data_IF_279501121738
#
_entry.id   IF_279501121738
#
_cell.length_a   1.000
_cell.length_b   1.000
_cell.length_c   1.000
_cell.angle_alpha   90.00
_cell.angle_beta   90.00
_cell.angle_gamma   90.00
#
_symmetry.space_group_name_H-M   'P 1'
#
loop_
_entity.id
_entity.type
_entity.pdbx_description
1 polymer ?
#
# COMPACT_ATOMS: atom_id res chain seq x y z
N UNK A 1 -4.83 7.66 -7.29
CA UNK A 1 -4.45 8.83 -5.92
C UNK A 1 -5.14 8.53 -4.80
N UNK A 2 -3.89 7.38 -3.90
CA UNK A 2 -4.03 7.28 -2.44
C UNK A 2 -4.98 8.22 -1.50
N UNK A 3 -4.66 9.58 -1.34
CA UNK A 3 -5.07 10.28 -0.71
C UNK A 3 -6.42 10.77 -1.36
N UNK A 4 -6.94 11.27 -2.78
CA UNK A 4 -8.16 11.09 -2.79
C UNK A 4 -9.46 9.90 -2.88
N UNK A 5 -8.72 8.83 -2.83
CA UNK A 5 -9.76 7.58 -2.34
C UNK A 5 -9.96 7.63 -0.74
N UNK A 6 -9.05 8.08 0.34
CA UNK A 6 -8.95 8.55 1.78
C UNK A 6 -10.10 9.57 1.80
N UNK A 7 -9.51 10.64 1.35
CA UNK A 7 -10.63 11.93 1.44
C UNK A 7 -12.22 11.31 0.83
N UNK A 8 -12.36 11.35 -0.05
CA UNK A 8 -13.84 9.92 -0.71
C UNK A 8 -14.48 9.33 1.20
N UNK A 9 -14.12 8.44 1.72
CA UNK A 9 -14.10 7.81 2.14
C UNK A 9 -14.41 8.91 4.07
N UNK A 10 -13.90 10.21 3.86
CA UNK A 10 -13.97 11.18 4.91
C UNK A 10 -12.89 11.03 5.84
N UNK A 11 -11.99 10.07 5.51
CA UNK A 11 -10.54 10.15 6.57
C UNK A 11 -10.55 11.36 7.04
N UNK A 12 -9.76 11.54 8.51
CA UNK A 12 -9.21 13.01 8.52
C UNK A 12 -7.71 13.32 7.81
N UNK A 13 -8.21 14.84 7.86
CA UNK A 13 -6.61 15.19 7.19
C UNK A 13 -5.51 14.67 7.72
N UNK A 14 -5.16 14.61 9.29
CA UNK A 14 -4.05 13.88 9.42
C UNK A 14 -3.59 12.42 8.73
N UNK A 15 -5.07 11.65 8.21
CA UNK A 15 -4.93 10.10 7.50
C UNK A 15 -4.49 10.67 6.17
N UNK A 16 -5.37 11.69 5.28
CA UNK A 16 -5.07 12.09 3.87
C UNK A 16 -3.49 12.66 3.78
N UNK A 17 -3.38 13.59 4.70
CA UNK A 17 -1.80 14.09 4.79
C UNK A 17 -0.61 12.87 4.36
N UNK A 18 -0.99 11.62 5.60
CA UNK A 18 -0.11 11.06 5.56
C UNK A 18 -0.37 10.11 4.08
N UNK A 19 -1.19 9.85 3.65
CA UNK A 19 -1.55 9.43 2.33
C UNK A 19 -0.89 10.03 1.18
N UNK A 20 -0.69 11.41 1.20
CA UNK A 20 -0.06 11.98 0.05
C UNK A 20 1.30 12.03 0.62
N UNK A 21 1.97 11.46 1.47
CA UNK A 21 3.15 11.54 1.70
C UNK A 21 3.66 10.09 1.70
N UNK A 22 3.07 9.12 1.40
CA UNK A 22 3.61 7.44 1.91
C UNK A 22 4.47 7.13 1.46
N UNK A 23 5.22 7.79 0.12
CA UNK A 23 6.17 6.81 -0.30
C UNK A 23 7.67 8.34 -0.43
N UNK A 24 7.48 9.12 0.58
CA UNK A 24 8.41 10.72 0.25
C UNK A 24 9.79 10.00 1.42
N UNK A 25 9.77 8.73 2.20
CA UNK A 25 10.64 8.90 3.16
C UNK A 25 11.03 7.24 2.05
N UNK A 26 10.76 6.41 0.90
CA UNK A 26 11.00 5.61 0.09
C UNK A 26 11.93 6.36 -0.95
N UNK A 27 11.00 6.99 -1.65
CA UNK A 27 11.49 7.25 -3.09
C UNK A 27 12.44 9.39 -3.24
N UNK A 28 12.50 9.57 -2.01
CA UNK A 28 12.84 11.08 -1.81
C UNK A 28 13.97 11.09 -0.67
N UNK A 29 15.03 11.89 -0.49
CA UNK A 29 15.95 12.43 0.38
C UNK A 29 15.23 13.01 1.57
N UNK A 30 13.54 13.25 1.39
CA UNK A 30 13.28 13.89 2.41
C UNK A 30 13.37 12.58 4.16
N UNK A 31 13.67 13.31 5.15
CA UNK A 31 14.21 13.00 6.40
C UNK A 31 12.91 12.65 7.57
N UNK A 32 12.65 11.87 8.39
CA UNK A 32 12.12 11.31 9.28
C UNK A 32 11.87 13.14 9.95
N UNK A 33 12.66 13.66 10.88
CA UNK A 33 12.57 14.57 11.48
C UNK A 33 11.70 15.32 11.08
N UNK A 34 11.99 16.34 9.48
CA UNK A 34 11.23 17.15 8.52
C UNK A 34 9.89 17.21 8.51
N UNK A 35 9.64 15.72 8.08
CA UNK A 35 8.10 14.80 8.20
C UNK A 35 7.34 15.34 9.10
N UNK A 36 8.04 15.43 10.47
CA UNK A 36 7.42 15.37 11.69
C UNK A 36 7.61 16.86 12.39
N UNK A 37 8.37 17.79 11.87
CA UNK A 37 8.35 18.96 12.11
C UNK A 37 7.21 19.90 10.82
N UNK A 38 6.85 19.24 9.75
CA UNK A 38 5.96 19.81 8.95
C UNK A 38 5.05 19.04 9.01
N UNK A 39 4.46 18.09 9.55
CA UNK A 39 3.12 17.51 9.26
C UNK A 39 2.79 16.89 10.78
N UNK A 40 3.58 16.25 11.50
CA UNK A 40 3.46 16.17 13.26
C UNK A 40 3.56 14.57 13.17
N UNK A 41 3.88 14.26 14.79
CA UNK A 41 4.10 12.98 15.04
C UNK A 41 3.54 11.67 14.02
N UNK A 42 2.15 12.12 14.59
CA UNK A 42 0.69 11.35 13.74
C UNK A 42 1.20 10.74 12.49
N UNK A 43 1.24 11.96 11.29
CA UNK A 43 1.45 11.45 9.93
C UNK A 43 3.03 10.73 10.11
N UNK A 44 4.08 10.88 10.76
CA UNK A 44 5.10 10.49 10.94
C UNK A 44 5.05 8.94 10.75
N UNK A 45 4.45 8.88 12.12
CA UNK A 45 4.51 7.07 12.56
C UNK A 45 3.55 6.25 11.23
N UNK A 46 2.12 6.77 11.09
CA UNK A 46 1.50 6.33 9.77
C UNK A 46 2.52 6.16 8.78
N UNK A 47 3.32 7.54 8.02
CA UNK A 47 4.39 6.61 6.91
C UNK A 47 5.44 5.91 7.22
N UNK A 48 6.03 5.85 8.26
CA UNK A 48 6.63 5.07 9.11
C UNK A 48 6.14 3.39 8.34
N UNK A 49 5.02 3.14 8.97
CA UNK A 49 4.20 2.41 9.52
C UNK A 49 4.26 1.76 8.01
N UNK A 50 3.70 2.45 7.02
CA UNK A 50 4.04 1.83 5.35
C UNK A 50 5.00 1.72 4.67
N UNK A 51 6.41 2.08 5.20
CA UNK A 51 7.70 2.65 4.60
C UNK A 51 7.82 0.76 4.42
N UNK A 52 8.59 0.84 3.73
CA UNK A 52 9.79 -1.05 3.39
C UNK A 52 10.80 -0.15 3.93
N UNK A 53 11.59 -1.36 4.53
CA UNK A 53 13.33 -1.77 4.94
C UNK A 53 13.95 -2.12 3.82
N UNK A 54 13.95 -1.33 2.85
CA UNK A 54 15.06 -1.85 1.84
C UNK A 54 16.56 -2.36 1.97
N UNK A 55 16.93 -2.38 3.48
CA UNK A 55 17.97 -3.13 3.93
C UNK A 55 17.63 -4.86 3.77
N UNK A 56 16.65 -5.12 4.00
CA UNK A 56 15.84 -6.27 4.11
C UNK A 56 15.88 -7.11 2.40
N UNK A 57 16.67 -8.39 2.51
CA UNK A 57 15.82 -9.45 1.27
C UNK A 57 14.35 -9.10 1.19
N UNK A 58 14.04 -9.21 -0.21
CA UNK A 58 12.40 -8.88 -0.86
C UNK A 58 11.21 -9.99 0.02
N UNK A 59 11.22 -10.94 0.27
CA UNK A 59 10.49 -11.69 1.07
C UNK A 59 10.68 -11.14 2.57
N UNK A 60 11.73 -10.57 3.37
CA UNK A 60 11.94 -10.38 4.65
C UNK A 60 11.14 -8.73 4.75
N UNK A 61 11.63 -8.35 3.81
CA UNK A 61 10.84 -7.15 3.44
C UNK A 61 9.42 -7.27 3.32
N UNK A 62 9.16 -7.85 2.90
CA UNK A 62 7.21 -7.84 2.77
C UNK A 62 6.84 -9.02 3.64
N UNK A 63 7.22 -9.14 4.73
CA UNK A 63 7.16 -9.84 5.56
C UNK A 63 6.90 -8.27 6.82
N UNK A 64 7.89 -8.32 6.79
CA UNK A 64 8.19 -6.60 8.25
C UNK A 64 6.59 -6.21 7.81
N UNK A 65 7.01 -5.79 6.30
CA UNK A 65 5.85 -4.84 6.27
C UNK A 65 4.18 -4.99 6.32
N UNK A 66 4.29 -5.98 6.35
CA UNK A 66 2.85 -6.89 6.88
C UNK A 66 2.90 -6.59 8.48
N UNK A 67 3.77 -7.01 9.12
CA UNK A 67 3.56 -7.29 10.22
C UNK A 67 3.68 -5.39 10.94
N UNK A 68 4.20 -4.13 10.57
CA UNK A 68 4.31 -3.48 10.66
C UNK A 68 2.81 -3.02 11.09
N UNK A 69 2.13 -3.03 9.33
CA UNK A 69 1.31 -2.62 9.08
C UNK A 69 -0.19 -3.15 9.68
N UNK A 70 -0.10 -4.49 10.38
CA UNK A 70 -0.94 -5.25 11.11
C UNK A 70 -0.62 -4.63 12.57
N UNK A 71 -0.14 -3.95 13.20
CA UNK A 71 0.65 -3.42 14.94
C UNK A 71 0.26 -1.89 14.41
N UNK A 72 0.05 -1.30 13.33
CA UNK A 72 -0.23 0.10 13.00
C UNK A 72 -1.88 0.70 13.41
N UNK A 73 -1.79 1.53 13.32
CA UNK A 73 -2.94 2.25 13.34
C UNK A 73 -4.00 2.11 12.56
N UNK A 74 -5.37 2.49 12.89
CA UNK A 74 -6.15 2.43 11.96
C UNK A 74 -5.80 3.03 10.32
N UNK A 75 -5.62 4.08 10.98
CA UNK A 75 -4.89 5.16 10.03
C UNK A 75 -3.84 4.22 8.88
N UNK A 76 -2.50 3.84 9.67
CA UNK A 76 -1.33 2.79 8.48
C UNK A 76 -2.39 2.15 8.20
N UNK A 77 -3.42 1.27 8.49
CA UNK A 77 -3.75 0.52 7.65
C UNK A 77 -5.12 0.61 6.54
N UNK A 78 -5.68 2.05 6.23
CA UNK A 78 -6.24 3.22 5.70
C UNK A 78 -5.19 3.30 4.33
N UNK A 79 -4.09 3.70 4.95
CA UNK A 79 -2.73 4.25 3.99
C UNK A 79 -2.59 2.98 2.80
N UNK A 80 -2.12 2.04 3.84
CA UNK A 80 -1.60 1.02 3.22
C UNK A 80 -2.47 0.09 1.99
N UNK A 81 -3.93 0.30 2.35
CA UNK A 81 -5.56 -0.68 1.40
C UNK A 81 -5.10 0.53 0.38
N UNK A 82 -5.55 1.73 0.52
CA UNK A 82 -5.40 2.79 -0.66
C UNK A 82 -4.52 2.88 -1.64
N UNK A 83 -3.04 2.68 -1.24
CA UNK A 83 -1.97 2.95 -2.27
C UNK A 83 -1.97 1.02 -2.45
N UNK A 84 -2.39 -0.04 -2.38
CA UNK A 84 -3.28 -1.31 -3.04
C UNK A 84 -3.94 -1.14 -3.95
N UNK A 85 -4.61 -0.55 -3.61
CA UNK A 85 -6.03 -0.30 -4.29
C UNK A 85 -5.74 -0.12 -5.63
N UNK A 86 -4.74 1.39 -5.70
CA UNK A 86 -4.17 2.31 -6.78
C UNK A 86 -3.44 1.18 -7.66
N UNK A 87 -2.49 0.59 -6.84
CA UNK A 87 -1.27 0.15 -7.24
C UNK A 87 -2.34 -0.98 -8.25
N UNK A 88 -3.33 -1.69 -8.03
CA UNK A 88 -4.18 -3.04 -8.49
C UNK A 88 -4.85 -1.94 -9.66
N UNK A 89 -5.93 -0.83 -9.52
CA UNK A 89 -6.41 -0.18 -10.54
C UNK A 89 -5.21 0.12 -12.04
N UNK A 90 -4.00 0.95 -11.33
CA UNK A 90 -2.83 1.20 -12.36
C UNK A 90 -2.95 0.12 -12.96
N UNK A 91 -2.84 -1.02 -12.54
CA UNK A 91 -2.05 -2.80 -12.84
C UNK A 91 -2.86 -2.56 -14.08
N UNK A 92 -4.12 -2.77 -13.96
CA UNK A 92 -5.39 -2.78 -14.69
C UNK A 92 -5.81 -2.43 -16.09
N UNK A 93 -5.13 -1.35 -15.74
CA UNK A 93 -5.16 0.23 -16.90
C UNK A 93 -4.09 -0.53 -17.98
N UNK A 94 -2.58 -0.49 -17.05
CA UNK A 94 -1.53 -1.01 -17.93
C UNK A 94 -1.69 -2.11 -18.73
N UNK A 95 -2.24 -3.50 -17.79
CA UNK A 95 -2.61 -5.03 -18.60
C UNK A 95 -3.91 -4.74 -19.39
N UNK A 96 -4.07 -3.60 -19.81
CA UNK A 96 -5.28 -3.72 -20.54
C UNK A 96 -4.28 -3.05 -22.48
N UNK A 97 -3.35 -2.48 -22.23
CA UNK A 97 -2.87 -1.53 -23.03
C UNK A 97 -1.55 -2.46 -23.23
N UNK A 98 -0.70 -3.44 -22.77
CA UNK A 98 0.22 -4.05 -22.80
C UNK A 98 0.30 -5.59 -22.91
N UNK A 99 -1.05 -6.12 -22.17
CA UNK A 99 -1.19 -7.40 -22.23
C UNK A 99 -0.53 -8.47 -21.24
N UNK A 100 -0.05 -9.72 -21.87
CA UNK A 100 0.75 -10.25 -20.75
C UNK A 100 1.99 -9.96 -20.50
N UNK A 101 2.60 -9.03 -21.98
CA UNK A 101 3.81 -8.49 -21.60
C UNK A 101 4.18 -7.88 -20.46
N UNK A 102 3.48 -7.08 -20.11
CA UNK A 102 3.34 -6.20 -18.60
C UNK A 102 4.22 -7.03 -17.80
N UNK A 103 4.05 -8.32 -17.26
CA UNK A 103 4.23 -9.33 -16.35
C UNK A 103 6.15 -9.47 -16.18
N UNK A 104 6.79 -9.48 -17.87
CA UNK A 104 7.94 -9.04 -17.94
C UNK A 104 8.44 -7.95 -16.99
N UNK A 105 7.84 -7.06 -16.95
CA UNK A 105 8.62 -5.80 -15.97
C UNK A 105 8.34 -6.39 -14.48
N UNK A 106 8.21 -6.95 -13.95
CA UNK A 106 7.84 -7.71 -12.72
C UNK A 106 9.25 -8.62 -12.27
N UNK A 107 10.38 -7.78 -11.42
CA UNK A 107 11.31 -8.55 -11.13
C UNK A 107 11.17 -9.76 -10.41
N UNK A 108 10.26 -9.90 -10.01
CA UNK A 108 9.48 -11.32 -9.63
C UNK A 108 8.90 -11.96 -10.19
N UNK A 109 8.21 -11.51 -10.93
CA UNK A 109 6.97 -11.99 -11.20
C UNK A 109 5.43 -11.83 -11.12
N UNK A 110 4.39 -12.60 -11.22
CA UNK A 110 3.35 -12.60 -10.69
C UNK A 110 2.91 -13.50 -9.65
N UNK A 111 3.46 -14.66 -9.66
CA UNK A 111 2.77 -15.26 -8.54
C UNK A 111 3.26 -15.07 -7.50
N UNK A 112 4.52 -14.65 -6.97
CA UNK A 112 5.34 -13.84 -5.64
C UNK A 112 4.42 -12.52 -5.22
N UNK A 113 3.98 -11.68 -6.66
CA UNK A 113 3.25 -10.54 -6.63
C UNK A 113 1.80 -11.17 -5.58
N UNK A 114 1.42 -11.50 -6.38
CA UNK A 114 -0.84 -12.50 -5.64
C UNK A 114 0.09 -13.30 -3.98
N UNK A 115 1.37 -13.64 -3.78
CA UNK A 115 1.22 -14.60 -2.73
C UNK A 115 1.63 -13.08 -1.83
N UNK A 116 2.09 -11.65 -1.90
CA UNK A 116 2.09 -10.64 -1.18
C UNK A 116 1.15 -9.90 -0.99
N UNK A 117 -0.01 -9.70 -2.10
CA UNK A 117 -1.30 -9.17 -2.36
C UNK A 117 -2.37 -9.96 -1.15
N UNK A 118 -2.01 -11.69 -1.44
CA UNK A 118 -3.01 -12.40 -0.40
C UNK A 118 -2.60 -12.18 1.04
N UNK A 119 -1.09 -12.15 1.91
CA UNK A 119 -0.90 -11.80 2.64
C UNK A 119 -1.05 -10.27 3.23
N UNK A 120 -1.00 -9.79 2.97
CA UNK A 120 -2.06 -8.18 2.75
C UNK A 120 -3.10 -8.40 3.19
N UNK A 121 -4.42 -8.94 1.96
CA UNK A 121 -5.23 -9.14 2.34
C UNK A 121 -6.07 -10.26 3.54
N UNK A 122 -4.90 -11.21 3.86
CA UNK A 122 -5.11 -11.31 5.00
C UNK A 122 -4.97 -11.23 6.25
N UNK A 123 -4.21 -10.26 5.75
CA UNK A 123 -3.69 -9.03 7.50
C UNK A 123 -4.75 -8.15 8.00
N UNK A 124 -5.35 -7.98 6.67
CA UNK A 124 -6.34 -6.97 6.67
C UNK A 124 -7.95 -7.25 7.47
N UNK A 125 -8.16 -8.46 6.77
CA UNK A 125 -9.42 -9.45 7.38
C UNK A 125 -9.28 -10.15 8.75
N UNK A 126 -8.59 -10.02 9.01
CA UNK A 126 -8.10 -10.04 10.49
C UNK A 126 -7.97 -9.04 11.52
N UNK A 127 -7.95 -7.56 10.94
CA UNK A 127 -7.13 -6.88 11.86
C UNK A 127 -8.17 -5.24 12.08
N UNK A 128 -8.95 -5.29 10.48
CA UNK A 128 -9.91 -4.15 10.62
C UNK A 128 -10.61 -4.37 9.47
N UNK A 129 -11.98 -4.05 9.96
CA UNK A 129 -13.12 -4.00 8.99
C UNK A 129 -13.59 -2.97 8.37
N UNK A 130 -13.34 -3.11 7.03
CA UNK A 130 -13.76 -1.76 6.51
C UNK A 130 -13.92 -1.85 5.08
N UNK A 131 -14.99 -1.06 4.40
CA UNK A 131 -15.18 -1.53 3.21
C UNK A 131 -13.88 -1.39 1.90
N UNK A 132 -12.92 -0.61 2.20
CA UNK A 132 -11.57 -0.60 1.37
C UNK A 132 -11.11 -1.63 1.19
N UNK A 133 -11.68 -2.67 2.24
CA UNK A 133 -10.78 -4.50 2.10
C UNK A 133 -12.02 -4.80 1.36
N UNK A 134 -13.01 -4.91 1.31
CA UNK A 134 -13.89 -5.80 0.34
C UNK A 134 -13.77 -4.64 -1.34
N UNK A 135 -13.43 -3.90 -0.99
CA UNK A 135 -13.02 -3.38 -2.64
C UNK A 135 -11.67 -4.04 -2.92
N UNK A 136 -10.76 -4.11 -2.47
CA UNK A 136 -9.44 -4.33 -2.39
C UNK A 136 -9.31 -5.95 -2.87
N UNK A 137 -10.05 -6.50 -1.99
CA UNK A 137 -10.51 -8.01 -2.73
C UNK A 137 -11.16 -8.30 -3.87
N UNK A 138 -11.84 -7.14 -4.44
CA UNK A 138 -12.53 -7.77 -5.22
C UNK A 138 -11.25 -7.43 -6.86
N UNK A 139 -10.76 -6.56 -6.30
CA UNK A 139 -9.42 -5.95 -6.77
C UNK A 139 -9.10 -7.25 -7.37
N UNK A 140 -8.21 -8.04 -6.50
CA UNK A 140 -7.38 -9.09 -6.29
C UNK A 140 -8.13 -10.44 -7.11
N UNK A 141 -9.07 -10.31 -6.84
CA UNK A 141 -9.85 -11.49 -7.76
C UNK A 141 -9.98 -11.33 -9.24
N UNK A 142 -10.02 -9.87 -9.74
CA UNK A 142 -10.00 -9.57 -10.96
C UNK A 142 -8.28 -9.56 -11.78
N UNK A 143 -6.85 -9.50 -11.05
CA UNK A 143 -5.96 -9.21 -10.97
C UNK A 143 -5.35 -10.67 -11.35
N UNK A 144 -6.00 -11.95 -10.43
CA UNK A 144 -5.40 -13.27 -10.71
C UNK A 144 -6.09 -13.75 -11.89
N UNK A 145 -7.45 -13.40 -12.56
CA UNK A 145 -7.72 -13.74 -13.71
C UNK A 145 -7.06 -12.70 -15.12
N UNK A 146 -6.24 -11.90 -14.53
CA UNK A 146 -5.18 -11.49 -15.74
C UNK A 146 -4.44 -12.43 -16.76
N UNK A 147 -4.15 -12.96 -17.80
CA UNK A 147 -3.41 -13.75 -18.50
C UNK A 147 -1.62 -13.78 -18.87
#
# INVERSE_FOLDING_TARGET
>A
MVALKLAKYNFPDTIIAAALTHDVLEDTDFGEEKLKEQLGSEVLEIVKAVTNDDSLPWEEKKKKYVETVRNGSDGAKAVAVADKIHNLESLMIAHAEQGPELWKKFNRGKEQKLWFENEVLKMFKQTWQHPLVDEYEGLLEQEKKLD
#
